data_IF_257343485410
#
_entry.id   IF_257343485410
#
_cell.length_a   1.000
_cell.length_b   1.000
_cell.length_c   1.000
_cell.angle_alpha   90.00
_cell.angle_beta   90.00
_cell.angle_gamma   90.00
#
_symmetry.space_group_name_H-M   'P 1'
#
loop_
_entity.id
_entity.type
_entity.pdbx_description
1 polymer ?
#
# COMPACT_ATOMS: atom_id res chain seq x y z
N UNK A 1 24.28 13.93 -15.89
CA UNK A 1 22.88 14.42 -15.02
C UNK A 1 22.02 13.10 -15.27
N UNK A 2 22.07 11.98 -14.36
CA UNK A 2 20.91 11.33 -14.40
C UNK A 2 19.09 12.21 -13.70
N UNK A 3 18.13 11.77 -14.81
CA UNK A 3 17.10 12.30 -14.35
C UNK A 3 16.27 11.99 -13.74
N UNK A 4 16.36 12.99 -12.02
CA UNK A 4 15.47 11.74 -11.37
C UNK A 4 14.13 12.34 -11.20
N UNK A 5 13.62 11.63 -11.70
CA UNK A 5 12.23 11.75 -11.50
C UNK A 5 11.62 11.55 -10.31
N UNK A 6 10.89 12.06 -9.42
CA UNK A 6 11.01 12.36 -8.03
C UNK A 6 9.38 11.23 -8.05
N UNK A 7 9.08 10.65 -6.97
CA UNK A 7 8.13 9.45 -6.45
C UNK A 7 6.94 10.21 -6.28
N UNK A 8 7.21 11.79 -5.97
CA UNK A 8 5.66 12.54 -6.10
C UNK A 8 5.02 12.72 -7.02
N UNK A 9 5.70 12.92 -8.21
CA UNK A 9 5.19 12.81 -9.12
C UNK A 9 4.72 11.95 -9.87
N UNK A 10 4.69 10.57 -9.47
CA UNK A 10 4.06 9.77 -9.63
C UNK A 10 2.64 9.13 -9.26
N UNK A 11 2.85 9.70 -7.54
CA UNK A 11 1.70 9.34 -6.84
C UNK A 11 0.95 10.28 -7.62
N UNK A 12 1.12 11.54 -7.60
CA UNK A 12 -0.25 12.90 -8.37
C UNK A 12 -0.56 12.49 -9.14
N UNK A 13 0.79 11.95 -10.45
CA UNK A 13 -0.32 11.36 -11.68
C UNK A 13 -1.44 10.44 -11.19
N UNK A 14 -0.63 9.68 -10.63
CA UNK A 14 -1.56 8.29 -9.96
C UNK A 14 -2.84 8.62 -9.30
N UNK A 15 -2.77 9.70 -8.29
CA UNK A 15 -3.77 9.94 -7.47
C UNK A 15 -4.81 10.38 -8.57
N UNK A 16 -4.53 11.40 -9.70
CA UNK A 16 -5.31 11.71 -11.21
C UNK A 16 -6.13 10.97 -11.84
N UNK A 17 -5.47 9.83 -12.01
CA UNK A 17 -6.32 8.82 -12.14
C UNK A 17 -7.40 8.17 -11.35
N UNK A 18 -6.61 8.02 -9.55
CA UNK A 18 -7.83 7.45 -8.97
C UNK A 18 -8.92 8.47 -8.89
N UNK A 19 -8.44 9.75 -8.68
CA UNK A 19 -9.63 10.46 -8.13
C UNK A 19 -10.98 10.26 -9.60
N UNK A 20 -10.23 10.05 -10.67
CA UNK A 20 -11.50 9.90 -12.04
C UNK A 20 -11.90 8.38 -11.86
N UNK A 21 -11.36 7.69 -11.26
CA UNK A 21 -12.08 6.36 -11.32
C UNK A 21 -13.00 6.28 -9.82
N UNK A 22 -12.81 7.39 -9.00
CA UNK A 22 -13.93 6.88 -7.58
C UNK A 22 -14.84 8.06 -8.46
N UNK A 23 -14.30 9.09 -8.72
CA UNK A 23 -16.18 9.74 -9.11
C UNK A 23 -16.69 9.41 -11.08
N UNK A 24 -16.26 8.35 -11.18
CA UNK A 24 -16.50 7.74 -12.09
C UNK A 24 -18.12 6.60 -12.12
N UNK A 25 -19.13 6.49 -12.79
CA UNK A 25 -19.88 5.58 -12.54
C UNK A 25 -19.58 4.48 -11.72
N UNK A 26 -20.99 3.80 -11.03
CA UNK A 26 -20.08 2.30 -10.59
C UNK A 26 -20.02 1.15 -11.27
N UNK A 27 -20.36 1.04 -12.17
CA UNK A 27 -20.14 0.01 -13.59
C UNK A 27 -18.29 0.09 -13.35
N UNK A 28 -17.69 1.44 -13.75
CA UNK A 28 -16.18 1.33 -13.43
C UNK A 28 -15.83 0.90 -12.35
N UNK A 29 -16.02 1.30 -11.24
CA UNK A 29 -15.92 0.78 -9.87
C UNK A 29 -15.67 -0.87 -10.64
N UNK A 30 -17.09 -1.66 -10.44
CA UNK A 30 -17.32 -3.35 -10.45
C UNK A 30 -16.09 -3.41 -11.62
N UNK A 31 -15.86 -2.74 -12.64
CA UNK A 31 -14.94 -3.45 -13.41
C UNK A 31 -13.42 -3.45 -13.82
N UNK A 32 -12.70 -1.90 -12.47
CA UNK A 32 -11.51 -2.43 -11.98
C UNK A 32 -11.38 -2.79 -10.99
N UNK A 33 -12.21 -3.07 -9.82
CA UNK A 33 -12.37 -3.79 -8.86
C UNK A 33 -11.74 -5.16 -8.86
N UNK A 34 -11.23 -5.88 -7.40
CA UNK A 34 -10.88 -7.26 -7.55
C UNK A 34 -11.92 -7.80 -6.78
N UNK A 35 -11.97 -9.39 -7.70
CA UNK A 35 -13.02 -10.13 -7.22
C UNK A 35 -12.80 -11.61 -7.05
N UNK A 36 -12.46 -12.15 -5.88
CA UNK A 36 -12.43 -13.62 -5.65
C UNK A 36 -12.90 -14.50 -6.71
N UNK A 37 -11.78 -15.30 -6.76
CA UNK A 37 -11.69 -16.34 -8.05
C UNK A 37 -11.51 -15.56 -9.65
N UNK A 38 -11.73 -14.53 -10.31
CA UNK A 38 -11.70 -14.36 -11.34
C UNK A 38 -10.61 -13.44 -11.36
N UNK A 39 -9.23 -13.32 -10.63
CA UNK A 39 -7.93 -13.57 -11.20
C UNK A 39 -7.37 -13.56 -12.77
N UNK A 40 -8.13 -14.73 -13.29
CA UNK A 40 -7.27 -15.30 -14.67
C UNK A 40 -8.19 -14.86 -15.87
N UNK A 41 -9.62 -14.66 -15.51
CA UNK A 41 -10.35 -14.20 -16.42
C UNK A 41 -10.49 -12.15 -16.88
N UNK A 42 -10.01 -11.55 -15.35
CA UNK A 42 -9.38 -10.41 -15.03
C UNK A 42 -8.21 -10.09 -14.91
N UNK A 43 -7.02 -10.02 -15.37
CA UNK A 43 -5.75 -9.99 -15.00
C UNK A 43 -5.50 -8.82 -14.42
N UNK A 44 -5.93 -7.65 -15.36
CA UNK A 44 -5.75 -6.44 -14.72
C UNK A 44 -6.04 -5.60 -13.57
N UNK A 45 -7.24 -6.47 -12.58
CA UNK A 45 -7.95 -6.11 -11.59
C UNK A 45 -7.38 -6.27 -10.36
N UNK A 46 -5.88 -7.26 -10.49
CA UNK A 46 -4.56 -7.49 -9.60
C UNK A 46 -3.96 -6.02 -9.44
N UNK A 47 -3.55 -5.03 -10.21
CA UNK A 47 -3.05 -3.97 -10.00
C UNK A 47 -4.33 -2.78 -10.22
N UNK A 48 -5.23 -2.65 -11.16
CA UNK A 48 -6.48 -1.39 -10.96
C UNK A 48 -7.19 -1.37 -10.00
N UNK A 49 -7.54 -2.24 -9.22
CA UNK A 49 -8.15 -2.84 -8.16
C UNK A 49 -7.68 -1.56 -6.47
N UNK A 50 -6.38 -1.48 -6.61
CA UNK A 50 -6.01 -0.43 -5.76
C UNK A 50 -5.74 1.18 -6.01
N UNK A 51 -6.28 1.33 -7.05
CA UNK A 51 -6.40 2.80 -7.55
C UNK A 51 -7.93 3.07 -7.58
N UNK A 52 -8.86 2.58 -7.48
CA UNK A 52 -10.10 2.81 -7.24
C UNK A 52 -10.57 2.89 -5.83
N UNK A 53 -11.73 3.41 -5.64
CA UNK A 53 -11.67 4.05 -3.93
C UNK A 53 -13.69 4.15 -4.02
N UNK A 54 -13.98 3.63 -3.03
CA UNK A 54 -15.71 3.51 -2.65
C UNK A 54 -16.21 5.24 -2.90
N UNK A 55 -15.76 5.97 -2.28
CA UNK A 55 -15.81 7.34 -1.70
C UNK A 55 -15.16 8.21 -1.71
N UNK A 56 -14.73 9.54 -1.40
CA UNK A 56 -14.10 10.76 -2.12
C UNK A 56 -13.21 10.93 -0.76
N UNK A 57 -13.81 10.24 0.70
CA UNK A 57 -13.44 10.53 2.03
C UNK A 57 -11.87 9.10 1.74
N UNK A 58 -12.42 7.90 1.66
CA UNK A 58 -11.48 6.97 1.55
C UNK A 58 -10.27 7.25 0.14
N UNK A 59 -10.72 7.94 -0.76
CA UNK A 59 -9.77 8.47 -1.78
C UNK A 59 -8.83 9.40 -1.23
N UNK A 60 -8.89 10.25 -0.42
CA UNK A 60 -8.46 11.76 0.07
C UNK A 60 -7.61 11.09 1.20
N UNK A 61 -8.01 10.29 2.02
CA UNK A 61 -7.46 9.31 3.10
C UNK A 61 -6.09 8.56 2.79
N UNK A 62 -6.12 8.02 1.60
CA UNK A 62 -5.33 7.10 0.82
C UNK A 62 -3.82 7.98 0.19
N UNK A 63 -4.73 8.73 -0.97
CA UNK A 63 -4.07 10.24 -1.61
C UNK A 63 -3.18 10.62 -0.63
N UNK A 64 -3.73 11.17 0.54
CA UNK A 64 -2.60 12.31 1.52
C UNK A 64 -1.67 11.20 2.26
N UNK A 65 -1.82 9.95 2.22
CA UNK A 65 -0.97 9.11 2.93
C UNK A 65 0.61 8.50 1.47
N UNK A 66 -0.11 8.62 0.33
CA UNK A 66 0.72 7.96 -0.54
C UNK A 66 1.16 9.08 -0.83
N UNK A 67 1.32 10.79 -1.09
CA UNK A 67 1.57 11.38 -0.98
C UNK A 67 3.01 11.82 -0.30
N UNK A 68 2.48 11.69 1.09
CA UNK A 68 3.76 11.82 2.47
C UNK A 68 4.58 10.88 1.78
N UNK A 69 4.18 9.80 1.65
CA UNK A 69 5.57 8.67 1.65
C UNK A 69 6.21 8.76 0.87
N UNK A 70 5.49 9.69 -0.88
CA UNK A 70 6.46 9.99 -2.00
C UNK A 70 7.31 11.06 -1.74
N UNK A 71 6.89 12.12 -0.63
CA UNK A 71 7.72 13.25 -0.44
C UNK A 71 8.70 12.82 0.65
N UNK A 72 8.45 11.58 1.40
CA UNK A 72 9.95 11.16 2.20
C UNK A 72 10.84 10.20 1.69
N UNK A 73 10.48 9.53 0.35
CA UNK A 73 11.40 8.88 -0.32
C UNK A 73 12.01 9.63 -1.31
N UNK A 74 11.42 10.76 -1.77
CA UNK A 74 11.88 11.57 -2.44
C UNK A 74 13.44 12.04 -1.83
N UNK A 75 13.10 12.67 -0.78
CA UNK A 75 13.84 13.15 0.21
C UNK A 75 15.04 12.18 0.63
N UNK A 76 14.67 10.84 0.64
CA UNK A 76 15.72 9.37 1.03
C UNK A 76 15.85 9.13 -0.09
N UNK A 77 15.99 9.85 -1.68
CA UNK A 77 16.45 9.32 -2.85
C UNK A 77 16.28 7.73 -3.00
N UNK A 78 15.13 7.40 -2.65
CA UNK A 78 14.33 6.35 -2.53
C UNK A 78 13.24 5.75 -3.45
N UNK A 79 12.84 7.07 -4.80
CA UNK A 79 11.88 7.18 -5.60
C UNK A 79 11.47 5.99 -6.58
N UNK A 80 12.75 5.19 -7.08
CA UNK A 80 12.73 4.05 -8.02
C UNK A 80 12.11 2.80 -7.35
N UNK A 81 12.99 3.09 -5.63
CA UNK A 81 12.68 1.73 -4.54
C UNK A 81 10.80 1.69 -4.30
N UNK A 82 10.57 2.90 -3.78
CA UNK A 82 9.12 3.13 -3.93
C UNK A 82 8.34 2.68 -5.01
N UNK A 83 8.74 2.96 -5.99
CA UNK A 83 7.70 2.46 -6.61
C UNK A 83 7.57 0.79 -7.17
N UNK A 84 8.87 0.38 -7.02
CA UNK A 84 9.18 -0.95 -7.69
C UNK A 84 8.20 -1.96 -5.99
N UNK A 85 8.81 -1.21 -5.03
CA UNK A 85 7.93 -1.70 -3.63
C UNK A 85 6.04 -1.91 -3.73
N UNK A 86 6.06 -0.56 -4.47
CA UNK A 86 4.36 -0.74 -4.39
C UNK A 86 3.67 -1.58 -5.56
N UNK A 87 4.30 -1.62 -6.42
CA UNK A 87 4.23 -2.72 -7.10
C UNK A 87 3.63 -4.23 -6.88
N UNK A 88 5.37 -4.78 -6.07
CA UNK A 88 5.52 -5.74 -5.39
C UNK A 88 4.17 -5.73 -4.58
N UNK A 89 4.00 -4.69 -3.58
CA UNK A 89 2.97 -5.18 -2.73
C UNK A 89 1.22 -5.14 -3.14
N UNK A 90 1.21 -4.32 -3.78
CA UNK A 90 0.18 -4.72 -4.89
C UNK A 90 -0.09 -5.95 -5.20
N UNK A 91 0.68 -6.81 -6.02
CA UNK A 91 0.73 -7.97 -6.51
C UNK A 91 0.70 -9.00 -5.23
N UNK A 92 1.18 -8.62 -4.15
CA UNK A 92 0.90 -9.35 -2.72
C UNK A 92 -0.49 -9.39 -2.05
N UNK A 93 -0.83 -8.47 -1.98
CA UNK A 93 -2.12 -8.52 -1.39
C UNK A 93 -3.39 -8.47 -1.98
N UNK A 94 -2.59 -8.71 -3.92
CA UNK A 94 -4.12 -9.01 -4.61
C UNK A 94 -3.61 -10.67 -4.62
N UNK A 95 -2.52 -11.42 -4.78
CA UNK A 95 -2.54 -12.88 -4.50
C UNK A 95 -2.96 -13.28 -2.97
N UNK A 96 -2.37 -12.89 -1.96
CA UNK A 96 -3.38 -12.96 -0.48
C UNK A 96 -4.59 -13.21 -0.85
N UNK A 97 -5.23 -12.36 -0.83
CA UNK A 97 -6.70 -12.28 -0.94
C UNK A 97 -7.41 -13.25 -1.64
N UNK A 98 -6.67 -13.62 -3.16
CA UNK A 98 -6.74 -14.96 -3.82
C UNK A 98 -6.78 -16.01 -3.45
N UNK A 99 -5.77 -16.31 -2.73
CA UNK A 99 -5.33 -17.62 -1.91
C UNK A 99 -5.54 -18.04 -0.28
N UNK A 100 -6.04 -16.35 -0.14
CA UNK A 100 -5.73 -16.66 1.61
C UNK A 100 -7.40 -17.35 1.72
N UNK A 101 -7.05 -17.64 3.32
CA UNK A 101 -8.35 -18.15 4.69
C UNK A 101 -9.48 -17.51 4.18
N UNK A 102 -9.58 -16.15 3.97
CA UNK A 102 -10.61 -15.41 4.00
C UNK A 102 -11.28 -15.23 2.77
N UNK A 103 -12.73 -15.20 3.07
CA UNK A 103 -13.77 -15.54 1.97
C UNK A 103 -14.04 -13.88 1.85
N UNK A 104 -13.83 -13.39 1.00
CA UNK A 104 -13.73 -11.91 0.51
C UNK A 104 -14.44 -11.56 -0.74
N UNK A 105 -15.37 -11.37 -1.19
CA UNK A 105 -16.57 -11.05 -2.35
C UNK A 105 -15.44 -10.13 -3.14
N UNK A 106 -15.11 -9.02 -2.97
CA UNK A 106 -14.21 -7.77 -3.61
C UNK A 106 -13.68 -6.83 -2.69
N UNK A 107 -12.34 -6.13 -3.26
CA UNK A 107 -11.75 -5.61 -3.04
C UNK A 107 -11.48 -4.44 -3.94
N UNK A 108 -11.38 -2.86 -3.23
CA UNK A 108 -10.40 -1.77 -3.40
C UNK A 108 -10.10 -0.86 -2.91
N UNK A 109 -8.89 -0.31 -2.90
CA UNK A 109 -8.78 0.93 -2.47
C UNK A 109 -7.08 0.50 -2.06
N UNK A 110 -6.61 1.97 -1.89
CA UNK A 110 -4.70 1.60 -1.73
C UNK A 110 -4.56 1.06 -0.26
N UNK A 111 -5.64 0.85 0.69
CA UNK A 111 -4.96 1.26 1.77
C UNK A 111 -3.72 -0.07 2.20
N UNK A 112 -4.15 -1.59 1.61
CA UNK A 112 -3.32 -2.40 1.69
C UNK A 112 -1.70 -2.09 1.67
N UNK A 113 -1.60 -1.35 -0.09
CA UNK A 113 -0.56 -1.06 -0.54
C UNK A 113 0.11 0.02 0.67
N UNK A 114 0.09 0.75 1.34
CA UNK A 114 0.09 1.76 2.20
C UNK A 114 1.20 1.02 3.42
N UNK A 115 -0.09 0.21 3.94
CA UNK A 115 0.85 -0.67 5.29
C UNK A 115 2.18 -1.24 4.41
N UNK A 116 1.84 -1.74 3.53
CA UNK A 116 3.38 -2.53 2.75
C UNK A 116 4.59 -1.54 2.91
N UNK A 117 4.04 -0.66 2.50
CA UNK A 117 4.86 0.85 1.81
C UNK A 117 5.52 1.07 2.89
N UNK A 118 4.71 1.56 4.12
CA UNK A 118 5.01 1.87 5.48
C UNK A 118 6.09 0.37 6.37
N UNK A 119 5.51 -0.63 6.20
CA UNK A 119 6.31 -1.94 6.53
C UNK A 119 7.59 -1.55 6.07
N UNK A 120 7.72 -2.07 4.72
CA UNK A 120 9.10 -1.69 3.38
C UNK A 120 9.84 -0.34 4.10
N UNK A 121 9.40 0.32 4.17
CA UNK A 121 10.31 2.07 4.79
C UNK A 121 11.18 1.93 5.83
N UNK A 122 9.82 1.40 7.14
CA UNK A 122 10.05 0.99 8.28
C UNK A 122 11.49 -0.12 8.03
N UNK A 123 11.72 -1.18 8.03
CA UNK A 123 12.26 -2.35 8.26
C UNK A 123 13.33 -2.01 7.10
N UNK A 124 13.50 -1.20 6.06
CA UNK A 124 14.24 -1.11 5.27
C UNK A 124 15.36 -0.04 5.96
N UNK A 125 14.79 0.70 6.57
CA UNK A 125 15.46 1.81 7.32
C UNK A 125 16.45 1.27 8.49
N UNK A 126 15.76 0.29 9.08
CA UNK A 126 16.59 -0.52 10.38
C UNK A 126 17.62 -1.28 9.85
N UNK A 127 17.37 -1.97 8.49
CA UNK A 127 18.38 -2.84 8.36
C UNK A 127 19.80 -2.00 7.00
N UNK A 128 19.36 -1.12 6.65
CA UNK A 128 20.01 0.19 6.00
C UNK A 128 20.06 1.56 6.59
N UNK A 129 20.92 1.93 7.29
CA UNK A 129 20.89 3.26 7.89
C UNK A 129 20.86 4.51 6.62
N UNK A 130 19.96 5.30 6.88
CA UNK A 130 19.70 6.46 6.00
C UNK A 130 20.68 7.74 6.30
N UNK A 131 21.15 7.93 6.82
CA UNK A 131 22.41 8.66 7.03
C UNK A 131 23.33 8.38 8.42
N UNK A 132 24.67 8.86 7.81
CA UNK A 132 25.56 8.59 8.60
C UNK A 132 25.52 9.81 10.18
N UNK A 133 25.58 8.98 11.39
CA UNK A 133 25.20 9.64 12.39
C UNK A 133 24.29 9.18 13.52
N UNK A 134 24.16 9.44 14.73
CA UNK A 134 22.86 9.30 15.45
C UNK A 134 22.06 8.08 15.25
N UNK A 135 22.72 7.22 14.53
CA UNK A 135 22.26 5.74 14.11
C UNK A 135 21.63 5.12 15.04
N UNK A 136 21.61 5.12 16.52
CA UNK A 136 20.56 4.41 17.32
C UNK A 136 19.78 4.69 17.61
N UNK A 137 19.65 5.97 17.96
CA UNK A 137 18.24 6.63 17.89
C UNK A 137 17.50 6.61 16.48
N UNK A 138 17.46 7.10 15.67
CA UNK A 138 16.43 6.50 14.34
C UNK A 138 16.36 5.32 13.93
N UNK A 139 17.19 4.12 14.46
CA UNK A 139 16.97 2.65 14.15
C UNK A 139 16.05 2.21 15.27
N UNK A 140 16.13 2.80 16.88
CA UNK A 140 15.03 2.78 17.66
C UNK A 140 13.71 2.93 17.36
N UNK A 141 13.47 4.86 16.51
CA UNK A 141 12.29 5.06 16.44
C UNK A 141 11.46 4.05 15.10
N UNK A 142 12.41 3.95 13.55
CA UNK A 142 11.67 2.39 12.90
C UNK A 142 11.12 1.49 13.18
N UNK A 143 12.01 0.38 14.42
CA UNK A 143 11.47 -0.38 15.42
C UNK A 143 10.29 -0.44 16.13
N UNK A 144 10.17 0.96 16.60
CA UNK A 144 9.06 1.28 16.99
C UNK A 144 7.60 1.50 16.64
N UNK A 145 7.70 1.95 15.41
CA UNK A 145 7.40 2.35 14.30
C UNK A 145 6.54 1.40 13.34
N UNK A 146 7.18 -0.12 13.11
CA UNK A 146 7.36 -1.23 12.62
C UNK A 146 6.83 -2.07 13.47
N UNK A 147 6.80 -2.21 14.56
CA UNK A 147 5.93 -3.29 16.12
C UNK A 147 4.69 -2.75 16.36
N UNK A 148 4.72 -1.31 16.36
CA UNK A 148 3.24 -0.43 16.09
C UNK A 148 2.51 -0.85 15.12
N UNK A 149 3.05 -0.63 13.86
CA UNK A 149 2.39 -1.04 12.90
C UNK A 149 1.85 -2.81 12.35
N UNK A 150 2.61 -3.56 12.87
CA UNK A 150 2.03 -5.01 13.20
C UNK A 150 1.40 -4.93 14.28
N UNK A 151 1.63 -4.46 15.39
CA UNK A 151 0.13 -4.61 16.61
C UNK A 151 -0.87 -4.26 15.91
N UNK A 152 -0.89 -2.75 15.16
CA UNK A 152 -2.07 -2.65 14.57
C UNK A 152 -2.50 -3.58 13.31
N UNK A 153 -2.14 -3.99 12.36
CA UNK A 153 -2.56 -4.70 11.55
C UNK A 153 -2.90 -5.86 12.16
N UNK A 154 -2.37 -6.86 13.13
CA UNK A 154 -2.59 -7.78 13.81
C UNK A 154 -4.00 -7.55 14.73
N UNK A 155 -4.45 -6.57 15.43
CA UNK A 155 -5.45 -5.70 15.98
C UNK A 155 -6.31 -5.82 15.08
N UNK A 156 -6.42 -5.18 13.96
CA UNK A 156 -7.54 -4.95 12.99
C UNK A 156 -8.04 -5.98 12.44
N UNK A 157 -7.61 -7.30 12.68
CA UNK A 157 -7.84 -8.62 12.12
C UNK A 157 -9.01 -9.38 13.08
N UNK A 158 -9.22 -8.63 14.11
CA UNK A 158 -10.47 -8.85 15.00
C UNK A 158 -11.56 -8.23 14.54
N UNK A 159 -11.31 -7.28 13.53
CA UNK A 159 -12.44 -6.62 12.72
C UNK A 159 -13.35 -7.33 11.51
N UNK A 160 -14.37 -7.42 11.68
CA UNK A 160 -14.81 -8.49 10.95
C UNK A 160 -15.26 -7.94 9.40
N UNK A 161 -14.46 -8.80 8.56
CA UNK A 161 -14.45 -8.01 7.05
C UNK A 161 -16.02 -7.32 6.71
N UNK A 162 -15.70 -6.22 6.12
CA UNK A 162 -17.15 -5.98 5.71
C UNK A 162 -17.34 -5.23 6.85
N UNK A 163 -16.89 -5.06 7.73
CA UNK A 163 -17.73 -3.94 8.92
C UNK A 163 -17.15 -2.76 8.83
N UNK A 164 -18.18 -1.19 8.78
CA UNK A 164 -18.14 -0.46 8.56
C UNK A 164 -17.42 0.74 9.19
N UNK A 165 -16.38 1.14 8.95
CA UNK A 165 -15.44 1.97 9.45
C UNK A 165 -15.65 3.22 9.45
N UNK A 166 -15.20 4.23 10.47
CA UNK A 166 -15.60 5.90 10.59
C UNK A 166 -15.71 6.75 8.88
N UNK A 167 -15.10 5.83 7.98
CA UNK A 167 -15.76 6.44 6.37
C UNK A 167 -16.83 5.88 5.56
N UNK A 168 -17.34 4.97 6.21
CA UNK A 168 -18.58 4.41 5.94
C UNK A 168 -18.13 3.67 5.07
N UNK A 169 -17.02 2.90 5.23
CA UNK A 169 -16.39 1.68 4.19
C UNK A 169 -16.63 0.87 4.89
N UNK A 170 -16.85 -0.43 4.14
CA UNK A 170 -16.67 -1.82 3.95
C UNK A 170 -14.95 -2.00 4.24
N UNK A 171 -14.45 -2.68 5.44
CA UNK A 171 -13.14 -3.04 5.83
C UNK A 171 -12.81 -4.10 5.35
N UNK A 172 -11.76 -4.19 4.59
CA UNK A 172 -10.92 -5.73 4.24
C UNK A 172 -9.59 -5.35 5.07
N UNK A 173 -9.71 -5.90 5.93
CA UNK A 173 -7.99 -5.88 7.30
C UNK A 173 -7.20 -6.74 6.37
N UNK A 174 -7.86 -8.02 5.77
CA UNK A 174 -6.75 -8.87 5.42
C UNK A 174 -5.51 -8.23 4.36
N UNK A 175 -6.36 -7.33 3.48
CA UNK A 175 -5.46 -6.60 2.65
C UNK A 175 -4.50 -6.20 3.42
N UNK A 176 -4.26 -5.72 4.70
CA UNK A 176 -3.38 -4.62 5.28
C UNK A 176 -2.67 -5.48 5.74
N UNK A 177 -2.61 -6.98 6.35
CA UNK A 177 -1.33 -7.50 6.49
C UNK A 177 -0.68 -8.52 5.46
N UNK A 178 -1.88 -8.51 4.00
CA UNK A 178 -0.92 -9.39 3.16
C UNK A 178 0.44 -8.08 2.09
N UNK A 179 -0.40 -6.69 2.40
CA UNK A 179 0.29 -5.41 2.04
C UNK A 179 1.55 -5.06 3.49
N UNK A 180 1.35 -5.57 4.45
CA UNK A 180 2.27 -5.21 5.76
C UNK A 180 3.64 -6.09 5.37
N UNK A 181 3.06 -7.82 5.23
CA UNK A 181 3.84 -8.56 4.83
C UNK A 181 5.04 -8.68 3.65
N UNK A 182 4.23 -7.92 2.46
CA UNK A 182 4.63 -8.00 1.18
C UNK A 182 5.62 -7.33 1.18
N UNK A 183 5.53 -6.08 1.85
CA UNK A 183 6.64 -4.38 1.94
C UNK A 183 7.38 -5.34 3.08
N UNK A 184 7.00 -5.94 3.73
CA UNK A 184 8.58 -6.47 5.09
C UNK A 184 9.20 -7.06 4.19
N UNK A 185 8.68 -8.62 3.43
CA UNK A 185 9.42 -9.32 2.49
C UNK A 185 10.66 -8.75 1.91
N UNK A 186 9.83 -7.76 1.05
CA UNK A 186 10.54 -6.55 0.28
C UNK A 186 11.43 -6.28 0.52
N UNK A 187 11.61 -5.70 1.79
CA UNK A 187 12.90 -4.79 2.59
C UNK A 187 13.95 -5.91 2.98
N UNK A 188 13.55 -7.42 3.06
CA UNK A 188 14.99 -8.28 3.65
C UNK A 188 15.76 -8.94 1.91
N UNK A 189 14.65 -8.88 1.07
CA UNK A 189 15.67 -8.81 -0.39
C UNK A 189 16.53 -7.29 -0.36
N UNK A 190 17.99 -7.88 -1.24
CA UNK A 190 19.09 -7.17 -1.25
C UNK A 190 18.82 -6.57 -2.45
N UNK A 191 18.15 -5.17 -2.46
CA UNK A 191 18.23 -4.17 -3.43
C UNK A 191 19.61 -3.82 -3.72
N UNK A 192 20.73 -4.04 -5.29
CA UNK A 192 21.68 -3.21 -4.96
C UNK A 192 21.47 -1.68 -4.97
N UNK A 193 22.35 -1.30 -4.48
CA UNK A 193 23.12 0.01 -4.66
C UNK A 193 22.85 1.02 -5.75
#
# INVERSE_FOLDING_TARGET
MRLKFPATVFVVIAGLFAAVATLASGSIIAGLGWHQGHSVEAPWRLITAHFVHLNAAHFAVNFTAAVLFGLICDRLELSLQLLVASLIVMVCVSLGLEFGPWEIDWYVGFSGVLHGIFAWLCLRSVLRPLAQGHWWGQRGVFVALFLGGLVKVLVSLKIPVGSVGWQEIPQVTPAHLYGFAGGSFWALLRWPK
#
